data_IF_365783618571
#
_entry.id   IF_365783618571
#
_cell.length_a   1.000
_cell.length_b   1.000
_cell.length_c   1.000
_cell.angle_alpha   90.00
_cell.angle_beta   90.00
_cell.angle_gamma   90.00
#
_symmetry.space_group_name_H-M   'P 1'
#
loop_
_entity.id
_entity.type
_entity.pdbx_description
1 polymer ?
#
# COMPACT_ATOMS: atom_id res chain seq x y z
N UNK A 1 26.13 14.46 5.64
CA UNK A 1 24.98 13.84 6.23
C UNK A 1 23.93 13.47 5.12
N UNK A 2 23.77 12.23 4.76
CA UNK A 2 22.72 11.38 3.76
C UNK A 2 21.48 11.99 4.50
N UNK A 3 20.47 12.44 3.96
CA UNK A 3 19.15 12.20 4.36
C UNK A 3 18.58 10.94 4.47
N UNK A 4 19.08 9.93 5.15
CA UNK A 4 17.66 8.57 5.18
C UNK A 4 16.30 9.07 4.87
N UNK A 5 16.07 8.62 3.33
CA UNK A 5 14.90 8.74 2.60
C UNK A 5 13.90 8.05 4.16
N UNK A 6 12.62 8.47 4.36
CA UNK A 6 11.78 7.82 5.39
C UNK A 6 11.37 6.76 4.18
N UNK A 7 11.10 5.71 5.41
CA UNK A 7 10.49 4.47 4.38
C UNK A 7 9.21 4.03 4.09
N UNK A 8 8.50 5.41 5.11
CA UNK A 8 7.01 5.88 4.74
C UNK A 8 6.76 7.20 4.90
N UNK A 9 5.62 7.23 3.85
CA UNK A 9 5.45 8.59 4.18
C UNK A 9 2.98 8.07 3.83
N UNK A 10 2.91 8.74 4.47
CA UNK A 10 1.36 9.31 4.53
C UNK A 10 0.86 10.58 4.06
N UNK A 11 0.27 10.87 2.99
CA UNK A 11 0.69 12.31 2.51
C UNK A 11 -0.94 12.76 1.59
N UNK A 12 -1.34 13.33 1.41
CA UNK A 12 -2.64 13.44 0.87
C UNK A 12 -2.25 14.24 -0.95
N UNK A 13 -0.80 14.42 -0.92
CA UNK A 13 0.09 14.66 -2.27
C UNK A 13 0.09 13.90 -3.44
N UNK A 14 0.05 13.46 -4.37
CA UNK A 14 0.17 12.93 -4.92
C UNK A 14 1.83 12.35 -5.13
N UNK A 15 2.44 11.53 -5.43
CA UNK A 15 3.74 11.07 -5.55
C UNK A 15 4.38 10.66 -7.23
N UNK A 16 5.73 11.10 -8.00
CA UNK A 16 6.15 10.31 -9.05
C UNK A 16 6.70 9.28 -8.39
N UNK A 17 6.01 8.42 -9.28
CA UNK A 17 7.18 7.15 -9.39
C UNK A 17 8.32 6.99 -9.25
N UNK A 18 8.81 7.55 -10.86
CA UNK A 18 9.76 7.70 -11.43
C UNK A 18 11.29 7.71 -10.39
N UNK A 19 10.54 9.05 -10.01
CA UNK A 19 11.29 9.75 -8.94
C UNK A 19 11.84 9.13 -7.77
N UNK A 20 10.60 8.32 -6.91
CA UNK A 20 10.94 7.64 -5.89
C UNK A 20 11.30 6.34 -6.21
N UNK A 21 11.93 5.53 -7.24
CA UNK A 21 12.33 4.18 -7.74
C UNK A 21 13.88 4.95 -8.10
N UNK A 22 14.06 6.25 -8.12
CA UNK A 22 15.55 6.43 -8.79
C UNK A 22 16.59 7.47 -7.09
N UNK A 23 15.42 7.41 -6.37
CA UNK A 23 15.76 7.87 -4.94
C UNK A 23 15.94 6.61 -3.88
N UNK A 24 15.53 5.63 -4.22
CA UNK A 24 15.51 4.20 -3.47
C UNK A 24 16.65 3.34 -3.65
N UNK A 25 16.73 3.53 -4.87
CA UNK A 25 17.91 3.02 -5.91
C UNK A 25 19.67 3.66 -5.78
N UNK A 26 19.28 5.36 -6.01
CA UNK A 26 20.26 5.97 -6.06
C UNK A 26 21.79 6.28 -5.37
N UNK A 27 21.92 5.17 -3.83
CA UNK A 27 22.90 5.24 -3.55
C UNK A 27 23.44 3.70 -2.94
N UNK A 28 22.71 2.66 -3.61
CA UNK A 28 22.92 0.97 -3.49
C UNK A 28 23.19 0.93 -4.52
N UNK A 29 24.89 0.51 -4.84
CA UNK A 29 24.88 -0.58 -6.17
C UNK A 29 24.47 -2.11 -5.93
N UNK A 30 24.05 -2.19 -4.76
CA UNK A 30 24.11 -4.13 -4.96
C UNK A 30 22.67 -3.99 -5.62
N UNK A 31 21.99 -3.48 -6.06
CA UNK A 31 20.51 -3.52 -6.33
C UNK A 31 20.19 -4.20 -7.74
N UNK A 32 19.95 -4.97 -8.08
CA UNK A 32 19.71 -5.55 -9.07
C UNK A 32 18.11 -5.83 -9.66
N UNK A 33 17.57 -5.68 -8.99
CA UNK A 33 16.31 -5.50 -9.01
C UNK A 33 15.64 -4.70 -8.58
N UNK A 34 14.02 -4.10 -9.25
CA UNK A 34 13.11 -3.07 -8.14
C UNK A 34 11.73 -3.63 -8.90
N UNK A 35 10.83 -3.70 -7.52
CA UNK A 35 9.43 -4.15 -7.89
C UNK A 35 8.87 -2.78 -7.52
N UNK A 36 7.73 -2.53 -7.79
CA UNK A 36 6.69 -1.56 -7.41
C UNK A 36 5.26 -1.93 -7.96
N UNK A 37 4.33 -1.71 -6.92
CA UNK A 37 3.18 -2.03 -6.85
C UNK A 37 2.77 -0.21 -6.82
N UNK A 38 1.79 0.49 -8.15
CA UNK A 38 0.83 1.48 -7.74
C UNK A 38 -0.52 1.11 -7.45
N UNK A 39 -1.54 1.30 -6.91
CA UNK A 39 -3.13 1.34 -6.48
C UNK A 39 -3.58 2.67 -7.28
N UNK A 40 -4.29 2.42 -7.67
CA UNK A 40 -5.17 3.83 -8.25
C UNK A 40 -7.00 3.59 -7.98
N UNK A 41 -7.46 4.76 -7.70
CA UNK A 41 -8.94 4.91 -7.58
C UNK A 41 -9.89 4.17 -8.87
N UNK A 42 -10.22 3.07 -8.80
CA UNK A 42 -11.52 2.80 -9.61
C UNK A 42 -12.78 3.33 -9.52
N UNK A 43 -13.94 3.38 -10.92
CA UNK A 43 -14.76 3.89 -11.04
C UNK A 43 -15.68 3.06 -10.32
N UNK A 44 -15.38 1.87 -10.15
CA UNK A 44 -16.19 0.66 -9.69
C UNK A 44 -15.70 -0.57 -8.77
N UNK A 45 -16.62 -1.03 -7.65
CA UNK A 45 -15.92 -2.24 -6.98
C UNK A 45 -15.80 -3.65 -7.49
N UNK A 46 -15.05 -4.45 -6.85
CA UNK A 46 -15.09 -5.77 -7.75
C UNK A 46 -15.98 -6.24 -8.08
N UNK A 47 -17.71 -5.99 -7.93
CA UNK A 47 -18.99 -6.06 -7.96
C UNK A 47 -18.50 -5.72 -9.70
N UNK A 48 -18.70 -6.50 -10.55
CA UNK A 48 -18.82 -6.42 -11.72
C UNK A 48 -20.28 -5.97 -12.20
N UNK A 49 -21.33 -6.16 -11.66
CA UNK A 49 -22.42 -5.41 -11.68
C UNK A 49 -22.67 -4.17 -11.67
N UNK A 50 -21.28 -3.26 -10.80
CA UNK A 50 -21.78 -1.92 -10.97
C UNK A 50 -21.41 -1.20 -12.18
N UNK A 51 -22.53 -0.45 -12.10
CA UNK A 51 -22.15 0.42 -13.48
C UNK A 51 -21.09 1.51 -13.50
N UNK A 52 -20.20 1.61 -14.73
CA UNK A 52 -18.96 2.67 -15.15
C UNK A 52 -19.78 3.68 -13.83
N UNK A 53 -18.58 4.42 -13.60
CA UNK A 53 -18.49 5.68 -12.83
C UNK A 53 -19.86 5.68 -11.54
N UNK A 54 -19.73 4.25 -10.87
CA UNK A 54 -20.89 4.42 -9.75
C UNK A 54 -19.82 4.80 -8.56
N UNK A 55 -18.62 4.82 -8.56
CA UNK A 55 -17.79 5.71 -7.30
C UNK A 55 -17.33 6.63 -7.97
N UNK A 56 -17.83 7.84 -7.66
CA UNK A 56 -17.46 9.30 -7.95
C UNK A 56 -15.65 9.58 -6.89
N UNK A 57 -16.23 9.44 -6.07
CA UNK A 57 -15.19 9.53 -5.04
C UNK A 57 -14.44 8.61 -3.78
N UNK A 58 -13.38 8.47 -3.52
CA UNK A 58 -12.87 7.91 -2.15
C UNK A 58 -12.26 8.97 -0.96
N UNK A 59 -12.45 8.41 0.24
CA UNK A 59 -11.74 9.53 1.05
C UNK A 59 -11.15 8.15 1.70
N UNK A 60 -10.10 8.04 1.50
CA UNK A 60 -9.06 7.53 2.90
C UNK A 60 -8.81 8.26 4.24
N UNK A 61 -8.93 7.64 5.19
CA UNK A 61 -8.71 8.38 6.39
C UNK A 61 -7.10 7.30 7.37
N UNK A 62 -6.29 7.88 7.88
CA UNK A 62 -5.52 7.29 8.79
C UNK A 62 -5.89 7.55 10.52
N UNK A 63 -4.89 6.91 10.96
CA UNK A 63 -4.58 7.01 12.53
C UNK A 63 -3.07 7.35 12.92
N UNK A 64 -3.13 8.71 13.11
CA UNK A 64 -1.72 9.56 12.52
C UNK A 64 -1.01 8.64 13.85
N UNK A 65 0.29 8.75 13.48
CA UNK A 65 1.28 8.00 14.40
C UNK A 65 1.09 5.87 14.32
N UNK A 66 0.02 5.42 14.72
CA UNK A 66 -0.39 4.55 14.63
C UNK A 66 -0.33 3.77 13.37
N UNK A 67 -0.55 4.23 12.20
CA UNK A 67 -1.03 3.79 10.56
C UNK A 67 0.66 3.74 10.38
N UNK A 68 1.60 4.64 10.82
CA UNK A 68 2.80 4.75 10.23
C UNK A 68 3.60 3.52 11.08
N UNK A 69 3.37 3.55 12.70
CA UNK A 69 4.43 2.40 13.08
C UNK A 69 3.86 1.04 12.45
N UNK A 70 2.56 0.99 12.56
CA UNK A 70 1.98 -0.51 11.41
C UNK A 70 3.07 -1.12 10.28
N UNK A 71 2.87 0.27 9.80
CA UNK A 71 3.95 0.19 8.54
C UNK A 71 4.81 -0.07 8.48
N UNK A 72 5.92 0.77 9.20
CA UNK A 72 7.18 0.36 9.67
C UNK A 72 7.25 -0.91 10.21
N UNK A 73 6.41 -1.71 11.03
CA UNK A 73 6.54 -3.02 11.80
C UNK A 73 6.30 -3.55 10.42
N UNK A 74 5.61 -3.84 9.49
CA UNK A 74 5.53 -4.58 8.19
C UNK A 74 6.63 -4.79 7.93
N UNK A 75 7.32 -3.45 7.15
CA UNK A 75 8.49 -3.21 6.64
C UNK A 75 9.87 -4.29 6.97
N UNK A 76 9.79 -3.96 8.47
CA UNK A 76 10.45 -4.87 9.36
C UNK A 76 10.49 -6.03 8.91
N UNK A 77 8.86 -6.59 9.27
CA UNK A 77 8.84 -8.30 8.72
C UNK A 77 9.52 -8.86 7.61
N UNK A 78 9.26 -7.99 6.82
CA UNK A 78 9.55 -8.04 5.45
C UNK A 78 10.90 -8.20 4.88
N UNK A 79 11.87 -7.23 5.82
CA UNK A 79 13.27 -7.73 6.21
C UNK A 79 13.81 -8.70 6.70
N UNK A 80 12.75 -9.22 7.39
CA UNK A 80 13.12 -10.65 8.38
C UNK A 80 12.89 -11.92 7.79
N UNK A 81 11.82 -11.50 6.35
CA UNK A 81 11.65 -12.84 5.43
C UNK A 81 11.91 -13.28 4.09
N UNK A 82 12.52 -11.79 3.84
CA UNK A 82 13.46 -11.63 2.27
C UNK A 82 14.73 -10.81 2.41
N UNK A 83 15.56 -11.40 1.71
CA UNK A 83 16.77 -10.55 1.28
C UNK A 83 16.31 -9.52 0.51
N UNK A 84 16.08 -8.60 0.71
CA UNK A 84 15.80 -7.29 0.54
C UNK A 84 16.12 -6.06 1.18
N UNK A 85 16.73 -4.89 0.36
CA UNK A 85 17.61 -3.88 0.28
C UNK A 85 16.62 -2.66 0.84
N UNK A 86 16.27 -1.88 -0.07
CA UNK A 86 15.14 -0.99 0.30
C UNK A 86 13.75 -1.03 -0.10
N UNK A 87 12.95 -0.34 0.65
CA UNK A 87 11.80 -0.19 0.77
C UNK A 87 11.12 1.00 1.10
N UNK A 88 9.96 1.27 -0.43
CA UNK A 88 9.47 2.73 0.09
C UNK A 88 8.04 2.50 -0.01
N UNK A 89 7.17 2.75 1.22
CA UNK A 89 5.38 2.74 0.69
C UNK A 89 5.23 4.23 0.83
N UNK A 90 4.23 4.78 -0.25
CA UNK A 90 3.69 5.75 0.31
C UNK A 90 2.28 5.58 -0.13
N UNK A 91 1.36 6.40 0.99
CA UNK A 91 -0.18 6.12 0.49
C UNK A 91 -1.10 7.55 0.99
N UNK A 92 -1.18 7.56 -0.01
CA UNK A 92 -2.30 8.79 -0.02
C UNK A 92 -3.66 8.80 1.01
N UNK A 93 -4.23 9.68 1.09
CA UNK A 93 -4.84 10.12 2.48
C UNK A 93 -5.52 11.39 1.73
N UNK A 94 -7.18 11.61 2.43
CA UNK A 94 -8.47 12.41 2.01
C UNK A 94 -8.91 12.14 0.42
N UNK A 95 -9.47 13.13 0.08
CA UNK A 95 -10.56 12.56 -0.86
C UNK A 95 -9.56 12.44 -2.43
N UNK A 96 -9.70 11.16 -2.76
CA UNK A 96 -9.45 11.18 -4.36
C UNK A 96 -10.77 10.61 -5.16
N UNK A 97 -10.11 10.72 -6.57
CA UNK A 97 -11.08 10.67 -7.54
C UNK A 97 -10.54 9.27 -8.56
N UNK A 98 -11.34 8.42 -9.64
CA UNK A 98 -10.77 8.11 -10.48
C UNK A 98 -10.16 8.99 -11.41
N UNK A 99 -9.00 8.29 -12.06
CA UNK A 99 -7.98 7.81 -11.58
C UNK A 99 -6.51 7.83 -10.71
N UNK A 100 -6.80 9.04 -9.75
CA UNK A 100 -5.82 9.52 -8.66
C UNK A 100 -5.20 7.92 -8.72
N UNK A 101 -3.65 8.42 -7.95
CA UNK A 101 -3.10 7.21 -7.61
C UNK A 101 -3.32 7.11 -6.10
N UNK A 102 -3.58 5.54 -4.98
CA UNK A 102 -3.59 5.33 -3.83
C UNK A 102 -2.19 5.57 -2.99
N UNK A 103 -1.62 4.91 -3.71
CA UNK A 103 -0.65 3.82 -3.10
C UNK A 103 0.66 3.39 -3.64
N UNK A 104 1.78 3.55 -3.46
CA UNK A 104 3.03 2.91 -4.06
C UNK A 104 3.92 1.94 -2.92
N UNK A 105 4.01 0.95 -3.55
CA UNK A 105 4.83 -0.21 -2.68
C UNK A 105 6.05 -0.33 -3.42
N UNK A 106 7.37 -0.08 -2.98
CA UNK A 106 8.46 -0.32 -3.96
C UNK A 106 9.48 -0.92 -3.19
N UNK A 107 10.09 -2.18 -3.81
CA UNK A 107 10.76 -3.43 -2.87
C UNK A 107 12.18 -2.98 -3.78
N UNK A 108 13.54 -2.99 -3.51
CA UNK A 108 14.81 -3.36 -3.95
C UNK A 108 15.45 -4.57 -3.62
N UNK A 109 15.92 -4.98 -3.93
CA UNK A 109 16.60 -6.26 -4.26
C UNK A 109 17.58 -6.73 -4.71
N UNK A 110 18.61 -8.02 -4.79
CA UNK A 110 20.04 -8.61 -5.86
C UNK A 110 19.25 -8.92 -7.03
N UNK A 111 17.77 -9.78 -6.86
CA UNK A 111 17.51 -10.73 -7.55
C UNK A 111 16.16 -10.41 -7.38
N UNK A 112 15.22 -10.68 -8.43
CA UNK A 112 13.92 -9.69 -8.62
C UNK A 112 12.96 -11.03 -8.19
N UNK A 113 13.03 -12.21 -7.75
CA UNK A 113 12.19 -13.37 -6.95
C UNK A 113 12.01 -12.57 -5.58
N UNK A 114 13.17 -12.11 -5.09
CA UNK A 114 12.71 -11.57 -3.54
C UNK A 114 12.09 -10.02 -3.28
N UNK A 115 12.31 -9.38 -4.38
CA UNK A 115 11.38 -8.00 -4.78
C UNK A 115 9.83 -8.60 -4.86
N UNK A 116 10.04 -9.38 -5.81
CA UNK A 116 8.03 -9.84 -5.93
C UNK A 116 8.10 -9.82 -4.85
N UNK A 117 8.20 -11.10 -4.32
CA UNK A 117 7.48 -11.74 -2.71
C UNK A 117 7.81 -10.68 -1.91
N UNK A 118 8.82 -9.88 -1.77
CA UNK A 118 8.17 -8.95 -0.86
C UNK A 118 7.25 -7.77 -0.86
N UNK A 119 7.50 -7.53 -2.29
CA UNK A 119 6.16 -6.30 -2.83
C UNK A 119 4.71 -7.04 -2.15
N UNK A 120 4.44 -8.19 -2.88
CA UNK A 120 3.29 -8.63 -2.61
C UNK A 120 3.06 -9.19 -0.98
N UNK A 121 4.06 -9.71 -0.58
CA UNK A 121 3.87 -9.41 1.11
C UNK A 121 3.44 -8.17 2.11
N UNK A 122 4.05 -7.05 1.07
CA UNK A 122 3.72 -6.21 1.71
C UNK A 122 2.47 -5.64 1.36
N UNK A 123 1.79 -5.10 0.19
CA UNK A 123 0.26 -5.42 -0.22
C UNK A 123 -0.44 -5.73 0.15
N UNK A 124 0.13 -7.19 0.43
CA UNK A 124 -0.99 -8.65 1.59
C UNK A 124 -1.11 -7.80 2.90
N UNK A 125 -0.44 -7.15 3.83
CA UNK A 125 -0.44 -7.13 4.61
C UNK A 125 -0.60 -5.44 4.70
N UNK A 126 -0.03 -4.54 4.18
CA UNK A 126 -0.98 -3.31 4.07
C UNK A 126 -2.53 -3.41 4.01
N UNK A 127 -3.31 -3.77 3.27
CA UNK A 127 -4.38 -3.64 2.96
C UNK A 127 -5.56 -4.76 4.19
N UNK A 128 -4.69 -5.52 4.77
CA UNK A 128 -5.14 -6.11 6.06
C UNK A 128 -4.75 -5.68 7.63
N UNK A 129 -3.77 -5.34 7.80
CA UNK A 129 -3.39 -4.64 8.98
C UNK A 129 -2.84 -3.11 9.32
N UNK A 130 -3.22 -2.38 8.45
CA UNK A 130 -2.91 -1.23 8.21
C UNK A 130 -4.43 -0.23 8.59
N UNK A 131 -4.10 0.36 9.95
CA UNK A 131 -5.31 1.35 10.32
C UNK A 131 -5.77 2.16 9.10
N UNK A 132 -6.59 2.00 8.17
CA UNK A 132 -7.12 3.33 7.11
C UNK A 132 -8.80 2.72 7.26
N UNK A 133 -9.27 4.06 7.13
CA UNK A 133 -10.89 3.73 6.73
C UNK A 133 -10.65 4.08 5.51
N UNK A 134 -11.87 4.02 4.71
CA UNK A 134 -12.34 3.88 3.18
C UNK A 134 -13.87 4.40 3.23
N UNK A 135 -14.35 5.82 2.71
CA UNK A 135 -15.80 5.96 2.49
C UNK A 135 -15.49 6.11 0.67
N UNK A 136 -16.76 5.50 0.54
CA UNK A 136 -16.84 5.35 -0.79
C UNK A 136 -17.66 6.75 -1.14
N UNK A 137 -18.11 7.60 -1.95
CA UNK A 137 -18.90 8.86 -2.49
C UNK A 137 -19.66 8.19 -3.71
N UNK A 138 -21.04 7.69 -3.85
CA UNK A 138 -21.97 7.16 -5.11
C UNK A 138 -22.79 7.87 -5.04
N UNK A 139 -23.57 7.97 -6.09
CA UNK A 139 -24.80 8.35 -6.57
C UNK A 139 -26.04 8.44 -5.56
N UNK A 140 -25.79 7.45 -4.73
CA UNK A 140 -26.73 6.94 -3.46
C UNK A 140 -26.43 7.47 -2.14
N UNK A 141 -25.25 8.24 -2.21
CA UNK A 141 -24.67 8.72 -0.62
C UNK A 141 -23.18 8.41 -0.53
N UNK A 142 -22.71 8.44 0.46
CA UNK A 142 -21.26 7.72 1.21
C UNK A 142 -21.83 6.54 1.83
N UNK A 143 -20.47 6.18 1.95
CA UNK A 143 -20.65 4.67 2.29
C UNK A 143 -19.42 3.96 2.65
N UNK A 144 -18.67 3.54 4.07
CA UNK A 144 -17.84 3.57 4.68
C UNK A 144 -17.83 2.04 4.24
N UNK A 145 -16.27 1.76 3.68
CA UNK A 145 -16.38 0.32 2.91
C UNK A 145 -15.69 -0.67 3.92
N UNK A 146 -15.67 -1.82 4.06
CA UNK A 146 -15.18 -2.63 5.18
C UNK A 146 -14.29 -3.85 4.20
N UNK A 147 -13.46 -4.02 5.41
CA UNK A 147 -12.09 -4.87 4.92
C UNK A 147 -12.95 -6.21 4.15
N UNK A 148 -12.46 -6.65 3.32
CA UNK A 148 -13.10 -7.85 2.42
C UNK A 148 -12.30 -9.47 2.92
N UNK A 149 -13.20 -10.39 2.80
CA UNK A 149 -12.83 -11.93 3.57
C UNK A 149 -11.22 -12.18 2.12
N UNK A 150 -11.58 -11.56 0.89
CA UNK A 150 -10.29 -12.31 0.34
C UNK A 150 -8.94 -11.42 0.83
N UNK A 151 -9.19 -10.20 1.36
CA UNK A 151 -7.56 -9.61 1.84
C UNK A 151 -7.04 -10.65 2.81
N UNK A 152 -8.04 -11.12 3.87
CA UNK A 152 -7.59 -11.72 5.06
C UNK A 152 -7.23 -13.51 4.76
N UNK A 153 -7.49 -14.08 3.33
CA UNK A 153 -7.16 -14.66 2.08
C UNK A 153 -5.74 -14.66 2.27
N UNK A 154 -5.45 -13.60 1.62
CA UNK A 154 -3.87 -12.87 1.45
C UNK A 154 -3.28 -13.10 2.28
N UNK A 155 -3.60 -12.38 3.53
CA UNK A 155 -2.70 -12.59 4.21
C UNK A 155 -2.61 -13.64 4.92
N UNK A 156 -3.15 -15.29 4.92
CA UNK A 156 -3.02 -16.09 5.79
C UNK A 156 -1.76 -17.10 4.67
N UNK A 157 -1.89 -16.83 3.58
CA UNK A 157 -1.47 -17.37 2.65
C UNK A 157 0.43 -17.20 3.72
N UNK A 158 0.85 -16.11 4.19
CA UNK A 158 2.50 -15.58 4.54
C UNK A 158 2.20 -16.35 5.88
N UNK A 159 0.91 -17.34 6.72
CA UNK A 159 1.16 -17.53 7.87
C UNK A 159 0.92 -16.44 8.62
N UNK A 160 -0.04 -15.77 8.85
CA UNK A 160 -0.31 -14.30 9.42
C UNK A 160 -1.80 -14.07 9.71
N UNK A 161 -2.10 -14.60 10.98
CA UNK A 161 -3.48 -14.02 11.73
C UNK A 161 -3.95 -12.72 11.33
N UNK A 162 -5.23 -12.29 11.19
CA UNK A 162 -5.33 -11.41 11.05
C UNK A 162 -5.78 -10.47 12.33
N UNK A 163 -5.20 -9.70 12.74
CA UNK A 163 -5.52 -9.01 14.30
C UNK A 163 -7.04 -7.93 14.24
N UNK A 164 -7.65 -7.84 13.28
CA UNK A 164 -8.81 -7.10 13.63
C UNK A 164 -10.01 -8.45 13.62
N UNK A 165 -9.88 -9.28 13.80
CA UNK A 165 -10.87 -9.92 14.03
C UNK A 165 -11.42 -10.20 16.18
N UNK A 166 -12.28 -9.26 15.97
CA UNK A 166 -12.98 -8.71 17.64
C UNK A 166 -13.33 -7.32 17.68
N UNK A 167 -13.06 -6.84 16.96
CA UNK A 167 -13.78 -5.59 17.12
C UNK A 167 -15.25 -5.23 16.99
#
# INVERSE_FOLDING_TARGET
MMKQHSRVSIQTADFDLSTEIAALRASDHRVGAVCSFVGTVRDRNRDDNMAPGSIQSMELEHYPGMTEQAIEAMIDAAHGRFDIFGVRIIHRVGVLQPPDQIVLVAVTSAHRGESFQACEFLMDYLKTQAPFWKKEQTPEGAHWVDARVSDDAALAKWGIVASNAGS
#
